data_IF_374783391294
#
_entry.id   IF_374783391294
#
_cell.length_a   1.000
_cell.length_b   1.000
_cell.length_c   1.000
_cell.angle_alpha   90.00
_cell.angle_beta   90.00
_cell.angle_gamma   90.00
#
_symmetry.space_group_name_H-M   'P 1'
#
loop_
_entity.id
_entity.type
_entity.pdbx_description
1 polymer ?
#
# COMPACT_ATOMS: atom_id res chain seq x y z
N UNK A 1 -46.11 -2.62 30.32
CA UNK A 1 -44.55 -3.02 30.80
C UNK A 1 -43.81 -4.54 29.21
N UNK A 2 -43.38 -3.96 28.08
CA UNK A 2 -42.23 -2.80 28.01
C UNK A 2 -42.86 -2.44 26.18
N UNK A 3 -42.05 -1.08 26.10
CA UNK A 3 -41.61 -0.56 25.00
C UNK A 3 -41.79 -0.95 23.79
N UNK A 4 -42.73 -0.23 22.66
CA UNK A 4 -42.75 -0.04 21.01
C UNK A 4 -41.14 -0.13 20.81
N UNK A 5 -40.80 -0.41 19.72
CA UNK A 5 -39.66 -0.13 19.36
C UNK A 5 -39.92 1.04 18.03
N UNK A 6 -40.19 2.09 17.88
CA UNK A 6 -40.60 3.00 17.08
C UNK A 6 -39.58 2.83 16.11
N UNK A 7 -39.79 2.59 14.46
CA UNK A 7 -39.25 3.12 13.16
C UNK A 7 -39.64 4.63 13.03
N UNK A 8 -38.98 5.28 12.90
CA UNK A 8 -39.03 6.77 12.42
C UNK A 8 -38.80 6.80 11.06
N UNK A 9 -39.65 5.92 10.50
CA UNK A 9 -40.18 6.04 9.13
C UNK A 9 -41.34 6.21 8.63
N UNK A 10 -41.52 7.60 8.06
CA UNK A 10 -42.40 8.45 8.20
C UNK A 10 -42.89 8.05 6.89
N UNK A 11 -42.08 7.46 5.95
CA UNK A 11 -42.78 6.98 4.78
C UNK A 11 -43.35 5.18 4.90
N UNK A 12 -43.05 4.28 6.18
CA UNK A 12 -43.68 3.15 6.06
C UNK A 12 -45.29 3.00 6.10
N UNK A 13 -45.83 4.06 6.69
CA UNK A 13 -47.43 4.19 7.36
C UNK A 13 -48.05 4.75 5.66
N UNK A 14 -47.66 5.02 4.83
CA UNK A 14 -48.68 5.81 3.92
C UNK A 14 -48.27 4.26 2.70
N UNK A 15 -48.11 2.97 2.73
CA UNK A 15 -48.24 1.85 2.44
C UNK A 15 -49.18 0.75 3.09
N UNK A 16 -49.80 0.98 4.09
CA UNK A 16 -50.72 0.02 4.48
C UNK A 16 -51.97 0.44 4.37
N UNK A 17 -52.53 1.12 3.56
CA UNK A 17 -53.69 1.82 2.50
C UNK A 17 -54.12 1.16 1.94
N UNK A 18 -52.81 0.50 0.74
CA UNK A 18 -53.25 0.09 -0.78
C UNK A 18 -54.02 -1.67 -0.65
N UNK A 19 -54.59 -1.58 -1.21
CA UNK A 19 -55.25 -3.16 -2.29
C UNK A 19 -53.79 -4.01 -1.85
N UNK A 20 -53.97 -5.24 -1.97
CA UNK A 20 -52.86 -6.26 -2.10
C UNK A 20 -52.37 -6.44 -3.26
N UNK A 21 -52.92 -5.57 -4.29
CA UNK A 21 -53.28 -6.10 -5.95
C UNK A 21 -51.73 -5.32 -5.99
N UNK A 22 -51.98 -3.79 -5.55
CA UNK A 22 -51.36 -2.73 -6.16
C UNK A 22 -49.12 -2.91 -5.74
N UNK A 23 -49.36 -4.22 -4.30
CA UNK A 23 -48.26 -4.21 -3.53
C UNK A 23 -47.53 -5.16 -4.88
N UNK A 24 -48.43 -6.40 -5.68
CA UNK A 24 -47.95 -7.12 -6.24
C UNK A 24 -47.27 -6.44 -7.68
N UNK A 25 -48.55 -4.96 -8.30
CA UNK A 25 -47.71 -4.39 -9.31
C UNK A 25 -46.28 -3.17 -9.44
N UNK A 26 -46.33 -3.33 -8.10
CA UNK A 26 -45.14 -2.65 -8.01
C UNK A 26 -44.00 -3.06 -7.66
N UNK A 27 -43.83 -4.28 -6.67
CA UNK A 27 -43.22 -5.20 -6.82
C UNK A 27 -42.19 -5.70 -8.06
N UNK A 28 -42.84 -5.81 -9.19
CA UNK A 28 -42.44 -6.62 -10.29
C UNK A 28 -41.93 -5.16 -11.33
N UNK A 29 -42.29 -3.70 -11.01
CA UNK A 29 -42.08 -2.57 -11.65
C UNK A 29 -40.30 -2.36 -11.88
N UNK A 30 -39.67 -2.48 -13.04
CA UNK A 30 -38.11 -2.50 -13.12
C UNK A 30 -37.92 -1.44 -12.65
N UNK A 31 -38.29 0.04 -12.49
CA UNK A 31 -37.59 1.04 -11.82
C UNK A 31 -37.72 0.75 -10.04
N UNK A 32 -38.51 0.62 -9.58
CA UNK A 32 -38.49 0.21 -8.08
C UNK A 32 -37.17 -0.67 -8.13
N UNK A 33 -37.52 -1.85 -8.35
CA UNK A 33 -36.24 -2.37 -8.01
C UNK A 33 -34.75 -1.99 -8.47
N UNK A 34 -34.47 -0.71 -9.37
CA UNK A 34 -33.68 -0.05 -9.63
C UNK A 34 -33.08 0.79 -8.64
N UNK A 35 -34.33 1.40 -8.13
CA UNK A 35 -33.89 2.40 -7.00
C UNK A 35 -33.74 1.56 -5.43
N UNK A 36 -34.36 0.69 -5.75
CA UNK A 36 -33.64 -0.21 -4.43
C UNK A 36 -32.46 -0.43 -4.47
N UNK A 37 -31.81 -0.78 -5.59
CA UNK A 37 -30.56 -1.16 -5.64
C UNK A 37 -29.66 -0.07 -5.34
N UNK A 38 -29.73 0.58 -6.19
CA UNK A 38 -29.20 2.18 -5.66
C UNK A 38 -28.76 2.78 -4.32
N UNK A 39 -29.86 2.14 -3.84
CA UNK A 39 -30.22 3.14 -2.17
C UNK A 39 -29.11 1.78 -1.13
N UNK A 40 -28.99 0.68 -1.80
CA UNK A 40 -28.53 -0.38 -1.02
C UNK A 40 -26.61 -0.41 -1.33
N UNK A 41 -26.74 0.28 -2.90
CA UNK A 41 -24.95 0.58 -3.19
C UNK A 41 -24.16 1.91 -2.65
N UNK A 42 -25.35 3.37 -2.20
CA UNK A 42 -25.03 3.90 -1.20
C UNK A 42 -24.82 3.71 -0.38
N UNK A 43 -26.14 2.96 0.52
CA UNK A 43 -25.40 2.50 2.04
C UNK A 43 -23.88 1.60 2.25
N UNK A 44 -23.99 0.82 1.20
CA UNK A 44 -22.49 0.15 1.61
C UNK A 44 -21.29 0.92 1.03
N UNK A 45 -21.42 1.74 0.33
CA UNK A 45 -20.00 2.56 0.55
C UNK A 45 -20.04 3.71 1.54
N UNK A 46 -21.48 4.08 2.28
CA UNK A 46 -20.83 4.56 3.47
C UNK A 46 -20.45 3.84 4.61
N UNK A 47 -20.27 2.54 4.61
CA UNK A 47 -19.79 1.68 5.82
C UNK A 47 -18.04 1.39 4.84
N UNK A 48 -17.85 1.55 3.74
CA UNK A 48 -16.81 1.43 3.23
C UNK A 48 -16.03 2.66 3.61
N UNK A 49 -16.11 3.90 3.16
CA UNK A 49 -15.31 5.30 3.43
C UNK A 49 -15.80 5.37 5.21
N UNK A 50 -17.01 4.76 5.47
CA UNK A 50 -16.41 5.22 7.49
C UNK A 50 -14.85 4.21 7.54
N UNK A 51 -15.00 3.05 7.09
CA UNK A 51 -13.61 1.95 7.06
C UNK A 51 -12.56 2.57 6.87
N UNK A 52 -12.14 3.43 6.16
CA UNK A 52 -11.33 3.77 5.61
C UNK A 52 -10.88 4.25 6.08
N UNK A 53 -11.79 5.86 6.41
CA UNK A 53 -11.42 6.75 7.50
C UNK A 53 -11.28 6.69 9.34
N UNK A 54 -11.40 5.54 9.54
CA UNK A 54 -11.58 4.75 10.89
C UNK A 54 -9.52 3.91 10.80
N UNK A 55 -9.57 3.45 9.38
CA UNK A 55 -8.16 2.96 9.29
C UNK A 55 -6.90 4.13 8.99
N UNK A 56 -7.40 5.06 8.10
CA UNK A 56 -6.55 6.48 8.36
C UNK A 56 -5.83 7.12 9.11
N UNK A 57 -7.11 7.13 10.03
CA UNK A 57 -6.80 7.69 11.59
C UNK A 57 -5.91 7.00 12.37
N UNK A 58 -6.03 5.35 12.32
CA UNK A 58 -5.29 4.52 13.43
C UNK A 58 -4.20 4.63 12.30
N UNK A 59 -4.00 4.47 11.38
CA UNK A 59 -2.34 4.54 10.60
C UNK A 59 -1.86 5.95 11.08
N UNK A 60 -2.55 6.84 11.14
CA UNK A 60 -1.66 8.69 11.45
C UNK A 60 -1.78 8.39 12.77
N UNK A 61 -1.95 7.76 13.83
CA UNK A 61 -1.92 7.79 15.18
C UNK A 61 -0.85 6.61 15.43
N UNK A 62 -0.67 5.50 14.99
CA UNK A 62 0.56 4.59 15.05
C UNK A 62 1.65 5.58 14.80
N UNK A 63 1.91 6.09 13.08
CA UNK A 63 2.95 6.81 12.85
C UNK A 63 3.23 7.64 13.69
N UNK A 64 2.49 8.45 14.51
CA UNK A 64 2.70 9.89 15.80
C UNK A 64 2.80 9.01 16.34
N UNK A 65 2.95 7.91 17.29
CA UNK A 65 3.16 7.34 17.93
C UNK A 65 4.78 7.17 18.46
N UNK A 66 4.60 6.48 17.06
CA UNK A 66 6.01 5.70 16.47
C UNK A 66 6.96 6.77 16.40
N UNK A 67 6.93 7.96 15.94
CA UNK A 67 7.53 9.13 15.73
C UNK A 67 7.99 10.01 17.17
N UNK A 68 6.82 9.86 17.96
CA UNK A 68 7.29 10.32 19.27
C UNK A 68 8.05 9.53 20.38
N UNK A 69 8.16 7.93 20.11
CA UNK A 69 9.00 6.81 20.71
C UNK A 69 9.97 7.07 20.30
N UNK A 70 10.84 7.38 18.98
CA UNK A 70 11.66 7.99 18.17
C UNK A 70 12.53 8.78 18.74
N UNK A 71 11.65 10.13 18.68
CA UNK A 71 12.19 11.52 19.73
C UNK A 71 12.56 11.03 20.82
N UNK A 72 11.72 10.07 21.63
CA UNK A 72 12.04 9.90 22.97
C UNK A 72 13.21 9.37 23.46
N UNK A 73 14.34 8.55 22.56
CA UNK A 73 15.21 7.79 22.13
C UNK A 73 16.55 8.79 22.17
N UNK A 74 16.58 10.07 21.77
CA UNK A 74 17.51 10.71 21.31
C UNK A 74 18.70 11.34 22.28
N UNK A 75 18.36 10.47 23.91
CA UNK A 75 18.96 11.10 24.76
C UNK A 75 19.79 9.95 25.57
N UNK A 76 21.23 10.35 25.05
CA UNK A 76 22.13 9.22 25.65
C UNK A 76 22.91 7.94 24.96
N UNK A 77 23.20 8.72 23.31
CA UNK A 77 24.03 7.57 22.76
C UNK A 77 25.40 8.49 22.48
N UNK A 78 25.47 9.55 23.12
CA UNK A 78 27.49 10.11 22.49
C UNK A 78 28.52 9.55 22.68
N UNK A 79 28.81 7.58 23.50
CA UNK A 79 29.57 7.50 23.17
C UNK A 79 29.40 5.23 22.56
N UNK A 80 29.11 5.78 21.72
CA UNK A 80 29.30 4.30 20.69
C UNK A 80 29.18 4.50 20.08
N UNK A 81 29.67 5.83 18.80
CA UNK A 81 30.61 6.17 17.93
C UNK A 81 32.06 6.02 17.78
N UNK A 82 32.37 6.29 18.86
CA UNK A 82 33.69 6.18 19.12
C UNK A 82 34.53 4.87 18.92
N UNK A 83 33.91 3.86 18.85
CA UNK A 83 34.28 2.33 19.04
C UNK A 83 34.46 1.67 17.86
N UNK A 84 33.92 2.11 16.94
CA UNK A 84 33.79 1.76 15.11
C UNK A 84 35.02 2.69 14.54
N UNK A 85 35.46 3.77 15.17
CA UNK A 85 36.12 4.54 14.26
C UNK A 85 37.67 4.86 13.40
N UNK A 86 37.89 3.43 12.54
CA UNK A 86 39.09 2.89 12.11
C UNK A 86 38.86 3.05 10.53
N UNK A 87 37.33 2.84 9.93
CA UNK A 87 36.56 3.28 8.56
C UNK A 87 35.81 3.85 8.35
N UNK A 88 35.83 5.38 8.31
CA UNK A 88 35.39 6.18 7.52
C UNK A 88 35.63 6.75 6.26
N UNK A 89 36.46 5.71 5.76
CA UNK A 89 36.70 5.79 4.54
C UNK A 89 35.72 4.65 4.00
N UNK A 90 34.49 3.82 4.21
CA UNK A 90 33.58 2.72 3.04
C UNK A 90 32.78 4.01 2.30
N UNK A 91 32.86 5.43 2.29
CA UNK A 91 31.90 5.88 1.75
C UNK A 91 31.34 6.37 0.85
N UNK A 92 32.03 5.26 -0.31
CA UNK A 92 31.69 5.79 -1.47
C UNK A 92 31.45 4.10 -3.08
N UNK A 93 32.37 3.27 -2.46
CA UNK A 93 32.20 2.45 -2.77
C UNK A 93 31.26 1.25 -2.87
N UNK A 94 30.66 0.71 -1.85
CA UNK A 94 30.20 -0.51 -1.07
C UNK A 94 28.96 -0.24 -1.92
N UNK A 95 28.07 -1.58 -2.03
CA UNK A 95 27.13 -1.87 -2.47
C UNK A 95 26.16 -2.85 -1.61
N UNK A 96 25.08 -2.34 -1.31
CA UNK A 96 23.77 -2.72 -0.13
C UNK A 96 23.06 -3.67 -0.74
N UNK A 97 23.13 -5.18 -0.77
CA UNK A 97 22.42 -6.17 -1.52
C UNK A 97 20.94 -5.74 -0.58
N UNK A 98 19.35 -6.05 -0.35
CA UNK A 98 18.65 -5.64 0.15
C UNK A 98 17.61 -6.81 -0.33
N UNK A 99 16.61 -7.02 0.38
CA UNK A 99 15.28 -8.05 0.21
C UNK A 99 14.22 -7.60 1.43
N UNK A 100 13.26 -7.24 0.21
CA UNK A 100 11.82 -6.55 1.20
C UNK A 100 10.81 -7.74 1.99
N UNK A 101 11.33 -7.80 3.05
CA UNK A 101 10.34 -9.15 3.97
C UNK A 101 8.97 -8.52 3.79
N UNK A 102 8.26 -7.57 4.00
CA UNK A 102 7.35 -7.02 3.51
C UNK A 102 6.77 -7.35 2.31
N UNK A 103 7.04 -7.28 0.94
CA UNK A 103 7.09 -7.95 -0.08
C UNK A 103 6.76 -9.18 -0.26
N UNK A 104 7.17 -9.96 0.87
CA UNK A 104 7.72 -11.73 0.68
C UNK A 104 6.14 -11.85 1.08
N UNK A 105 5.74 -11.40 2.43
CA UNK A 105 4.57 -11.75 2.96
C UNK A 105 3.44 -11.60 1.97
N UNK A 106 3.55 -10.80 0.46
CA UNK A 106 2.73 -10.23 0.16
C UNK A 106 2.70 -11.10 -1.48
N UNK A 107 3.30 -12.26 -1.22
CA UNK A 107 3.59 -12.59 -2.40
C UNK A 107 4.86 -11.82 -3.14
N UNK A 108 5.44 -11.46 -3.38
CA UNK A 108 6.86 -10.62 -4.08
C UNK A 108 8.32 -11.09 -3.59
N UNK A 109 8.76 -12.00 -3.83
CA UNK A 109 10.19 -12.04 -4.00
C UNK A 109 11.42 -10.85 -4.34
N UNK A 110 11.30 -10.03 -3.97
CA UNK A 110 12.10 -8.40 -4.10
C UNK A 110 13.70 -8.85 -3.67
N UNK A 111 14.61 -8.63 -4.48
CA UNK A 111 15.66 -8.10 -4.48
C UNK A 111 16.53 -6.65 -4.89
N UNK A 112 16.93 -5.97 -4.16
CA UNK A 112 17.32 -4.31 -4.21
C UNK A 112 19.21 -4.32 -4.10
N UNK A 113 19.35 -3.90 -5.19
CA UNK A 113 21.00 -3.04 -4.80
C UNK A 113 21.14 -1.60 -4.75
N UNK A 114 21.34 -1.19 -3.58
CA UNK A 114 21.59 0.27 -3.40
C UNK A 114 22.78 0.88 -3.57
N UNK A 115 22.97 1.95 -3.74
CA UNK A 115 24.82 2.95 -4.22
C UNK A 115 24.27 3.89 -3.76
N UNK A 116 24.85 4.45 -2.95
CA UNK A 116 25.49 5.90 -2.52
C UNK A 116 25.97 6.94 -3.72
N UNK A 117 25.86 7.44 -4.26
CA UNK A 117 26.47 8.33 -4.65
C UNK A 117 27.02 9.57 -4.29
N UNK A 118 27.11 9.97 -3.38
CA UNK A 118 27.64 10.70 -2.35
C UNK A 118 27.31 10.40 -0.80
N UNK A 119 27.47 11.31 0.47
CA UNK A 119 26.99 10.64 1.93
C UNK A 119 25.38 10.84 2.25
N UNK A 120 25.02 11.99 1.00
CA UNK A 120 23.34 12.09 1.30
C UNK A 120 22.82 11.44 0.43
N UNK A 121 23.05 10.79 -0.59
CA UNK A 121 22.14 10.63 -1.50
C UNK A 121 22.42 8.90 -2.21
N UNK A 122 21.45 8.41 -2.21
CA UNK A 122 21.57 6.99 -2.84
C UNK A 122 20.11 6.42 -3.58
N UNK A 123 20.81 5.58 -4.67
CA UNK A 123 19.74 5.13 -5.33
C UNK A 123 20.13 3.57 -5.16
N UNK A 124 18.38 2.86 -5.04
CA UNK A 124 18.16 1.62 -4.67
C UNK A 124 17.37 1.25 -6.00
N UNK A 125 17.67 0.06 -6.63
CA UNK A 125 17.07 -0.80 -7.83
C UNK A 125 17.20 -1.89 -7.37
N UNK A 126 15.39 -2.26 -7.88
CA UNK A 126 15.27 -4.17 -7.83
C UNK A 126 14.76 -4.36 -9.16
N UNK A 127 14.51 -5.69 -8.76
CA UNK A 127 13.85 -6.80 -9.40
C UNK A 127 13.82 -7.55 -8.31
N UNK A 128 11.85 -8.21 -9.13
CA UNK A 128 11.69 -9.35 -8.00
C UNK A 128 10.31 -10.15 -8.72
N UNK A 129 10.42 -11.49 -8.05
CA UNK A 129 9.47 -12.20 -8.85
C UNK A 129 8.16 -12.12 -7.65
N UNK A 130 6.72 -12.14 -8.77
CA UNK A 130 5.58 -12.06 -8.26
C UNK A 130 4.96 -13.72 -8.13
N UNK A 131 4.61 -14.09 -7.15
CA UNK A 131 4.32 -15.37 -6.78
C UNK A 131 2.87 -15.27 -6.89
N UNK A 132 1.94 -16.59 -7.59
CA UNK A 132 0.39 -16.91 -7.08
C UNK A 132 0.42 -17.49 -5.44
N UNK A 133 0.42 -16.12 -5.15
CA UNK A 133 0.30 -16.55 -3.83
C UNK A 133 -0.90 -15.40 -3.30
N UNK A 134 -1.77 -16.00 -2.13
CA UNK A 134 -2.97 -14.99 -1.52
C UNK A 134 -2.91 -13.71 -1.47
N UNK A 135 -3.26 -12.33 -2.16
CA UNK A 135 -3.48 -11.28 -1.56
C UNK A 135 -4.79 -11.16 -0.94
N UNK A 136 -4.82 -11.60 -0.36
CA UNK A 136 -5.92 -10.74 0.96
C UNK A 136 -5.82 -9.30 0.99
N UNK A 137 -6.57 -8.57 0.22
CA UNK A 137 -6.85 -7.02 0.83
C UNK A 137 -5.89 -6.28 -0.20
N UNK A 138 -6.28 -5.76 -1.51
CA UNK A 138 -7.02 -4.56 -1.51
C UNK A 138 -8.42 -5.12 -2.86
N UNK A 139 -9.67 -4.77 -2.28
CA UNK A 139 -10.79 -5.26 -3.36
C UNK A 139 -10.46 -3.82 -4.73
N UNK A 140 -10.28 -4.15 -5.99
CA UNK A 140 -10.09 -3.35 -6.71
C UNK A 140 -11.35 -4.13 -7.49
N UNK A 141 -12.32 -3.61 -7.13
CA UNK A 141 -13.94 -4.19 -7.37
C UNK A 141 -14.06 -4.57 -8.69
N UNK A 142 -13.03 -4.48 -9.68
CA UNK A 142 -13.16 -4.72 -11.49
C UNK A 142 -12.34 -5.87 -11.50
N UNK A 143 -11.59 -6.89 -11.16
CA UNK A 143 -10.73 -7.71 -11.22
C UNK A 143 -10.57 -8.70 -10.03
N UNK A 144 -11.12 -10.20 -10.57
CA UNK A 144 -11.16 -11.00 -9.96
C UNK A 144 -9.80 -12.01 -9.82
N UNK A 145 -9.81 -12.25 -8.48
CA UNK A 145 -8.41 -12.67 -8.44
C UNK A 145 -7.97 -14.15 -8.94
N UNK A 146 -8.80 -14.63 -8.86
CA UNK A 146 -8.77 -16.12 -9.89
C UNK A 146 -7.74 -16.51 -11.36
N UNK A 147 -7.18 -15.39 -11.40
CA UNK A 147 -6.94 -14.98 -12.68
C UNK A 147 -5.27 -15.18 -12.62
N UNK A 148 -4.96 -14.63 -11.37
CA UNK A 148 -3.13 -14.03 -11.45
C UNK A 148 -2.60 -15.22 -11.51
N UNK A 149 -1.13 -15.74 -12.05
CA UNK A 149 -0.54 -16.17 -12.16
C UNK A 149 1.16 -16.01 -11.39
N UNK A 150 1.56 -15.17 -12.17
CA UNK A 150 2.85 -14.86 -12.24
C UNK A 150 3.09 -13.60 -12.52
N UNK A 151 4.23 -12.93 -12.16
CA UNK A 151 4.83 -11.65 -12.63
C UNK A 151 5.92 -11.36 -11.92
N UNK A 152 6.48 -10.18 -12.54
CA UNK A 152 7.20 -9.46 -12.14
C UNK A 152 7.35 -8.14 -11.91
N UNK A 153 8.32 -7.71 -10.75
CA UNK A 153 8.28 -6.26 -10.38
C UNK A 153 9.77 -5.65 -10.62
N UNK A 154 9.56 -4.68 -10.94
CA UNK A 154 10.93 -3.51 -10.92
C UNK A 154 10.44 -2.48 -9.47
N UNK A 155 11.66 -2.28 -8.92
CA UNK A 155 11.42 -0.80 -8.19
C UNK A 155 12.87 -0.15 -7.94
N UNK A 156 12.70 0.97 -8.00
CA UNK A 156 13.37 2.04 -8.03
C UNK A 156 12.83 2.96 -6.62
N UNK A 157 13.87 3.26 -5.99
CA UNK A 157 14.23 4.44 -5.16
C UNK A 157 15.03 5.31 -4.39
N UNK A 158 14.89 6.88 -5.16
CA UNK A 158 15.74 7.73 -4.86
C UNK A 158 16.06 8.37 -3.47
N UNK A 159 16.90 8.13 -2.52
CA UNK A 159 17.03 8.39 -1.54
C UNK A 159 17.92 9.90 -0.99
N UNK A 160 17.10 10.86 0.12
CA UNK A 160 17.67 11.75 0.21
C UNK A 160 18.10 11.79 1.84
N UNK A 161 19.37 11.60 2.20
CA UNK A 161 19.69 10.99 4.08
C UNK A 161 19.55 12.99 4.60
N UNK A 162 18.85 12.99 5.55
CA UNK A 162 19.57 14.19 6.57
C UNK A 162 20.09 14.54 7.03
N UNK A 163 21.10 13.38 7.40
CA UNK A 163 22.48 13.78 7.83
C UNK A 163 23.56 12.81 6.87
N UNK A 164 24.16 11.78 7.49
CA UNK A 164 24.36 10.65 6.43
C UNK A 164 24.20 9.10 6.08
N UNK A 165 24.70 8.81 5.08
CA UNK A 165 24.53 7.67 4.37
C UNK A 165 25.44 6.74 5.52
N UNK A 166 25.06 5.53 5.82
CA UNK A 166 24.34 4.71 5.44
C UNK A 166 23.77 4.82 7.07
N UNK A 167 23.12 5.46 7.64
CA UNK A 167 22.17 5.00 9.02
C UNK A 167 21.81 6.80 9.36
N UNK A 168 20.48 6.80 8.92
CA UNK A 168 19.71 7.57 9.25
C UNK A 168 18.33 7.52 9.12
N UNK A 169 17.11 8.81 8.96
CA UNK A 169 16.39 8.77 8.53
C UNK A 169 16.33 9.64 7.38
N UNK A 170 15.34 9.13 6.15
CA UNK A 170 15.47 9.90 4.71
C UNK A 170 14.34 10.39 4.38
N UNK A 171 14.36 10.76 2.78
CA UNK A 171 12.99 10.81 2.13
C UNK A 171 13.78 10.51 1.19
N UNK A 172 12.19 9.94 -0.18
CA UNK A 172 12.69 9.42 -1.30
C UNK A 172 11.32 9.60 -2.25
N UNK A 173 12.11 9.77 -3.62
CA UNK A 173 10.80 8.94 -4.60
C UNK A 173 11.00 7.45 -5.03
N UNK A 174 9.98 6.64 -4.70
CA UNK A 174 9.70 5.64 -5.03
C UNK A 174 9.12 5.65 -6.37
N UNK A 175 9.29 4.40 -7.38
CA UNK A 175 8.83 4.05 -8.33
C UNK A 175 8.93 2.37 -8.23
N UNK A 176 7.47 2.11 -8.61
CA UNK A 176 7.37 0.40 -8.54
C UNK A 176 6.63 0.32 -9.99
N UNK A 177 6.59 -0.59 -11.09
CA UNK A 177 6.38 -1.25 -11.92
C UNK A 177 6.31 -2.74 -11.67
N UNK A 178 5.13 -3.00 -11.91
CA UNK A 178 4.36 -4.79 -11.56
C UNK A 178 4.20 -5.03 -12.74
N UNK A 179 4.45 -6.23 -13.15
CA UNK A 179 3.10 -6.62 -14.13
C UNK A 179 2.91 -8.47 -13.82
N UNK A 180 1.50 -8.54 -14.16
CA UNK A 180 1.18 -9.83 -13.78
C UNK A 180 0.63 -10.08 -14.80
N UNK A 181 0.79 -11.43 -15.05
CA UNK A 181 0.13 -12.31 -16.34
C UNK A 181 -0.83 -13.07 -16.07
N UNK A 182 -2.42 -12.88 -16.72
CA UNK A 182 -3.00 -13.67 -16.44
C UNK A 182 -3.49 -14.60 -17.52
N UNK A 183 -4.51 -15.79 -17.29
CA UNK A 183 -4.65 -16.55 -17.97
C UNK A 183 -4.84 -15.95 -19.47
N UNK A 184 -5.53 -14.67 -19.88
CA UNK A 184 -6.04 -13.97 -20.94
C UNK A 184 -5.82 -12.71 -21.05
N UNK A 185 -5.03 -12.41 -19.85
CA UNK A 185 -4.96 -10.69 -20.05
C UNK A 185 -3.69 -10.29 -19.30
N UNK A 186 -3.21 -9.38 -19.53
CA UNK A 186 -2.05 -8.74 -18.64
C UNK A 186 -2.28 -7.21 -17.91
N UNK A 187 -1.78 -7.22 -16.27
CA UNK A 187 -2.50 -6.42 -15.53
C UNK A 187 -0.84 -5.85 -15.50
N UNK A 188 -0.84 -4.54 -15.80
CA UNK A 188 0.17 -3.57 -15.30
C UNK A 188 -0.16 -2.95 -13.87
N UNK A 189 0.56 -2.55 -13.47
CA UNK A 189 0.60 -1.44 -12.34
C UNK A 189 1.48 -0.68 -12.22
N UNK A 190 1.99 0.86 -12.09
CA UNK A 190 2.67 1.86 -12.25
C UNK A 190 2.61 2.58 -10.91
N UNK A 191 3.82 2.72 -10.02
CA UNK A 191 3.84 3.06 -8.14
C UNK A 191 4.41 3.87 -8.77
N UNK A 192 3.75 5.75 -8.40
CA UNK A 192 4.83 6.43 -8.23
C UNK A 192 4.61 6.90 -6.42
N UNK A 193 5.59 7.31 -5.40
CA UNK A 193 5.16 7.58 -4.03
C UNK A 193 6.16 8.51 -4.05
N UNK A 194 6.19 9.43 -2.95
CA UNK A 194 6.97 10.06 -1.92
C UNK A 194 7.19 8.95 -0.98
N UNK A 195 8.15 8.91 -0.02
CA UNK A 195 8.39 8.02 1.25
C UNK A 195 9.57 8.58 2.10
N UNK A 196 9.30 8.17 3.08
CA UNK A 196 9.98 8.83 4.30
C UNK A 196 10.47 6.89 5.29
N UNK A 197 11.64 6.84 5.00
CA UNK A 197 11.84 6.25 5.84
C UNK A 197 13.34 6.32 6.76
N UNK A 198 13.31 5.35 7.08
CA UNK A 198 14.72 5.24 8.35
C UNK A 198 15.91 3.67 7.95
N UNK A 199 16.95 3.86 8.15
CA UNK A 199 18.06 2.78 8.37
C UNK A 199 19.10 3.03 9.19
N UNK A 200 18.62 1.37 9.80
CA UNK A 200 19.90 1.74 10.32
C UNK A 200 21.17 0.07 10.38
N UNK A 201 22.25 -0.20 11.03
CA UNK A 201 23.08 -0.74 11.01
C UNK A 201 22.99 -1.91 12.37
N UNK A 202 22.46 -2.92 12.47
CA UNK A 202 22.25 -4.27 13.48
C UNK A 202 23.09 -4.73 14.01
N UNK A 203 24.00 -5.21 12.66
CA UNK A 203 25.60 -5.90 13.41
C UNK A 203 26.44 -5.09 12.27
N UNK A 204 27.08 -5.36 12.53
CA UNK A 204 28.51 -5.62 10.86
C UNK A 204 28.25 -5.94 9.71
N UNK A 205 27.74 -5.07 8.89
CA UNK A 205 27.46 -4.90 7.08
C UNK A 205 25.84 -5.33 7.21
N UNK A 206 25.14 -5.81 8.23
CA UNK A 206 23.94 -5.93 8.47
C UNK A 206 22.83 -4.84 8.59
N UNK A 207 22.01 -4.69 7.47
CA UNK A 207 20.79 -3.24 7.97
C UNK A 207 19.91 -3.76 7.82
N UNK A 208 18.90 -2.78 8.70
CA UNK A 208 17.39 -2.74 8.91
C UNK A 208 17.14 -1.27 8.21
N UNK A 209 16.14 -1.45 6.94
CA UNK A 209 15.50 -0.33 6.52
C UNK A 209 13.91 -0.32 6.69
N UNK A 210 13.93 0.48 6.61
CA UNK A 210 11.98 0.62 7.44
C UNK A 210 11.28 1.95 6.28
N UNK A 211 10.57 1.49 5.56
CA UNK A 211 10.27 2.89 4.75
C UNK A 211 8.49 3.33 4.90
N UNK A 212 8.09 3.82 4.95
CA UNK A 212 6.71 4.28 4.26
C UNK A 212 5.98 5.18 3.91
N UNK A 213 5.44 5.36 2.57
CA UNK A 213 5.62 6.44 1.46
C UNK A 213 3.63 6.63 1.20
N UNK A 214 3.53 7.24 0.57
CA UNK A 214 2.02 7.55 -0.32
C UNK A 214 2.46 8.33 -1.64
N UNK A 215 1.27 7.94 -2.78
CA UNK A 215 1.66 8.31 -3.97
C UNK A 215 0.15 7.54 -4.60
N UNK A 216 0.66 7.60 -6.02
CA UNK A 216 -0.22 7.31 -7.21
C UNK A 216 0.08 5.98 -8.15
N UNK A 217 -1.35 5.03 -8.48
CA UNK A 217 -0.92 3.88 -8.88
C UNK A 217 -2.18 3.89 -10.52
N UNK A 218 -1.24 4.33 -11.38
CA UNK A 218 -1.86 3.74 -13.22
C UNK A 218 -1.75 2.14 -13.13
N UNK A 219 -2.96 1.90 -13.32
CA UNK A 219 -3.57 0.37 -13.90
C UNK A 219 -3.56 0.59 -14.98
N UNK A 220 -3.24 -0.27 -16.20
CA UNK A 220 -3.59 -0.87 -17.47
C UNK A 220 -3.35 -2.22 -17.39
N UNK A 221 -4.80 -2.29 -17.97
CA UNK A 221 -5.62 -4.10 -18.30
C UNK A 221 -4.91 -3.74 -20.06
N UNK A 222 -4.52 -5.58 -20.26
CA UNK A 222 -3.94 -5.27 -22.05
C UNK A 222 -4.95 -6.82 -22.37
N UNK A 223 -5.90 -7.07 -23.12
CA UNK A 223 -6.67 -8.57 -23.10
C UNK A 223 -5.64 -8.73 -24.30
N UNK A 224 -5.88 -10.66 -24.39
CA UNK A 224 -5.30 -11.48 -25.43
C UNK A 224 -6.08 -10.60 -26.43
N UNK A 225 -7.20 -10.04 -27.24
CA UNK A 225 -7.49 -9.43 -28.26
C UNK A 225 -6.79 -8.56 -28.55
N UNK A 226 -5.77 -7.81 -27.80
CA UNK A 226 -4.87 -6.50 -28.31
C UNK A 226 -5.48 -5.36 -27.78
N UNK A 227 -6.86 -5.34 -27.42
CA UNK A 227 -7.88 -4.43 -26.77
C UNK A 227 -7.20 -3.76 -25.44
N UNK A 228 -6.80 -2.46 -25.49
CA UNK A 228 -6.33 -1.69 -24.21
C UNK A 228 -7.23 -1.03 -23.34
N UNK A 229 -7.35 -1.45 -22.10
CA UNK A 229 -8.57 -0.69 -21.27
C UNK A 229 -7.92 0.83 -20.93
N UNK A 230 -8.59 1.54 -20.85
CA UNK A 230 -8.52 3.03 -20.75
C UNK A 230 -7.70 2.69 -18.75
N UNK A 231 -6.64 4.06 -19.11
CA UNK A 231 -5.64 3.94 -17.70
C UNK A 231 -6.47 4.49 -16.53
N UNK A 232 -6.37 3.56 -15.81
CA UNK A 232 -7.58 3.61 -14.52
C UNK A 232 -6.22 4.65 -13.05
N UNK A 233 -6.19 5.06 -12.13
CA UNK A 233 -5.81 5.89 -11.31
C UNK A 233 -6.29 5.97 -9.96
N UNK A 234 -5.41 4.82 -9.18
CA UNK A 234 -5.45 4.72 -7.39
C UNK A 234 -4.84 5.06 -6.66
N UNK A 235 -4.92 5.84 -5.68
CA UNK A 235 -4.06 5.59 -4.20
C UNK A 235 -3.42 4.30 -4.02
N UNK A 236 -1.74 4.53 -3.56
CA UNK A 236 -0.93 3.71 -3.35
C UNK A 236 -0.29 4.14 -2.35
N UNK A 237 -0.29 3.27 -1.03
CA UNK A 237 0.94 2.97 -0.13
C UNK A 237 2.15 2.60 -0.09
N UNK A 238 3.13 2.31 -0.63
CA UNK A 238 4.20 1.55 -0.58
C UNK A 238 4.58 1.67 1.62
N UNK A 239 5.52 0.31 1.75
CA UNK A 239 5.39 0.11 2.63
C UNK A 239 6.85 -0.88 2.65
N UNK A 240 7.66 -0.82 3.43
CA UNK A 240 8.92 -1.59 3.37
C UNK A 240 9.09 -1.69 4.53
N UNK A 241 9.49 -3.22 5.12
CA UNK A 241 10.69 -3.28 5.97
C UNK A 241 11.91 -4.58 5.30
N UNK A 242 12.81 -3.77 5.22
CA UNK A 242 14.01 -4.57 4.41
C UNK A 242 14.73 -4.61 5.35
N UNK A 243 15.83 -6.05 4.84
CA UNK A 243 16.99 -6.11 5.17
C UNK A 243 18.53 -6.45 4.54
N UNK A 244 19.20 -5.52 4.71
CA UNK A 244 20.56 -5.32 3.40
C UNK A 244 21.74 -6.04 4.40
N UNK A 245 22.28 -5.92 3.34
CA UNK A 245 23.88 -6.75 3.75
C UNK A 245 24.65 -5.34 2.77
N UNK A 246 25.61 -5.03 3.20
CA UNK A 246 26.79 -4.38 2.84
C UNK A 246 27.95 -5.02 2.17
N UNK A 247 27.99 -5.06 0.88
CA UNK A 247 29.14 -5.79 0.44
C UNK A 247 30.72 -5.31 0.69
#
# INVERSE_FOLDING_TARGET
MAELCRPDNIYANWFLHFPADFHKKISNSCVFKKKMYIYNRISQNNHFMKSVRFFSIFVLKATFLITISFWSFQVNSQDVSEYFDDNRTATTSDFMVKTNLFCWYRGIASFSVEKSFNETYSFEAGVGLIRPIFEYTIPIEKYTYDTLKSGFNYVGLLKGYIEEFPENFYTGYFIEFRKYNMNSHKLTFFDLAYCVGFQQVLFPHVYLDLMVGFGGRFIKLKNSDGYNSDMDFSETIPIGIKIGYNL
#
